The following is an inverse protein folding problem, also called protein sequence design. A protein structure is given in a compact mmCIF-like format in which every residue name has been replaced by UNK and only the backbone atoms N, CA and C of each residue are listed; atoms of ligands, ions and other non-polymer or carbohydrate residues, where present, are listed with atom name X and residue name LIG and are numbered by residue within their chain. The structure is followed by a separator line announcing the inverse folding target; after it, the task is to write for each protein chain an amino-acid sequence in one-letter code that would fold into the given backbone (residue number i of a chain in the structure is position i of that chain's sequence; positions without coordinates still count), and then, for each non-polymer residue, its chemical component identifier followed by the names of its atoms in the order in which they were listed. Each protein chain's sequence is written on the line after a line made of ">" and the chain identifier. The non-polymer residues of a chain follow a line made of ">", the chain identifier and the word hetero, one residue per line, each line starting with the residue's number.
data_IF_322472533627
#
_entry.id   IF_322472533627
#
_cell.length_a   1.000
_cell.length_b   1.000
_cell.length_c   1.000
_cell.angle_alpha   90.00
_cell.angle_beta   90.00
_cell.angle_gamma   90.00
#
_symmetry.space_group_name_H-M   'P 1'
#
loop_
_entity.id
_entity.type
_entity.pdbx_description
1 polymer ?
#
# COMPACT_ATOMS: atom_id res chain seq x y z
N UNK A 1 -16.69 1.09 6.73
CA UNK A 1 -16.00 0.52 6.05
C UNK A 1 -15.00 1.66 7.01
N UNK A 2 -13.43 1.75 6.61
CA UNK A 2 -12.28 2.39 7.50
C UNK A 2 -12.38 3.87 7.44
N UNK A 3 -12.94 4.27 6.32
CA UNK A 3 -13.10 5.69 5.82
C UNK A 3 -12.43 5.71 3.82
N UNK A 4 -12.68 6.86 3.85
CA UNK A 4 -12.50 6.97 2.23
C UNK A 4 -10.51 7.21 2.42
N UNK A 5 -10.40 8.26 3.18
CA UNK A 5 -8.86 8.80 3.39
C UNK A 5 -7.89 8.01 3.74
N UNK A 6 -8.18 6.94 3.82
CA UNK A 6 -7.13 5.76 3.98
C UNK A 6 -6.34 4.97 3.31
N UNK A 7 -7.19 4.78 1.94
CA UNK A 7 -6.88 4.50 0.46
C UNK A 7 -6.28 5.67 -0.17
N UNK A 8 -6.55 6.81 -0.23
CA UNK A 8 -5.96 8.09 -0.72
C UNK A 8 -4.54 8.07 -0.09
N UNK A 9 -4.76 7.96 1.44
CA UNK A 9 -3.56 7.72 2.26
C UNK A 9 -2.57 6.92 1.69
N UNK A 10 -2.70 5.89 1.78
CA UNK A 10 -2.05 4.42 1.24
C UNK A 10 -1.47 5.09 -0.27
N UNK A 11 -2.41 5.62 -0.81
CA UNK A 11 -1.43 5.38 -2.12
C UNK A 11 -0.70 7.13 -2.73
N UNK A 12 -1.14 8.27 -1.63
CA UNK A 12 -0.24 9.18 -1.49
C UNK A 12 1.05 8.89 -1.19
N UNK A 13 1.11 7.85 0.26
CA UNK A 13 2.45 7.42 0.63
C UNK A 13 3.26 6.56 -0.24
N UNK A 14 2.84 5.56 -0.97
CA UNK A 14 3.36 4.89 -2.30
C UNK A 14 4.10 5.99 -3.20
N UNK A 15 3.18 6.86 -3.50
CA UNK A 15 3.81 7.76 -4.58
C UNK A 15 5.44 8.61 -4.04
N UNK A 16 5.35 8.67 -2.76
CA UNK A 16 6.18 9.52 -2.49
C UNK A 16 7.60 8.39 -2.49
N UNK A 17 7.53 7.21 -2.26
CA UNK A 17 8.26 5.86 -2.07
C UNK A 17 8.64 5.54 -3.37
N UNK A 18 7.90 4.95 -4.67
CA UNK A 18 8.20 4.93 -5.66
C UNK A 18 7.68 5.26 -6.68
N UNK A 19 9.44 5.85 -7.69
CA UNK A 19 9.39 6.47 -8.38
C UNK A 19 9.06 5.93 -10.13
N UNK A 20 8.73 7.06 -11.10
CA UNK A 20 8.59 6.20 -12.23
C UNK A 20 9.42 5.56 -12.79
N UNK A 21 10.69 6.00 -12.63
CA UNK A 21 11.77 4.74 -12.93
C UNK A 21 11.66 3.45 -12.18
N UNK A 22 11.38 3.18 -11.15
CA UNK A 22 11.23 2.20 -10.70
C UNK A 22 9.97 1.06 -11.50
N UNK A 23 8.83 1.69 -11.25
CA UNK A 23 7.95 1.31 -12.40
C UNK A 23 8.01 0.86 -13.66
N UNK A 24 8.85 1.93 -14.32
CA UNK A 24 9.47 1.11 -15.15
C UNK A 24 10.36 -0.10 -15.49
N UNK A 25 10.95 -0.30 -14.49
CA UNK A 25 12.18 -1.98 -14.55
C UNK A 25 11.31 -2.41 -13.68
N UNK A 26 9.55 -2.42 -13.10
CA UNK A 26 9.27 -3.34 -12.16
C UNK A 26 9.12 -4.71 -13.41
N UNK A 27 8.83 -5.01 -14.11
CA UNK A 27 9.12 -6.52 -14.97
C UNK A 27 10.25 -7.55 -14.58
N UNK A 28 11.09 -6.37 -15.18
CA UNK A 28 12.75 -6.72 -14.92
C UNK A 28 12.99 -7.17 -13.06
N UNK A 29 12.65 -6.49 -12.44
CA UNK A 29 12.84 -6.93 -10.97
C UNK A 29 12.09 -7.70 -10.49
N UNK A 30 10.53 -7.71 -10.54
CA UNK A 30 9.74 -8.71 -10.45
C UNK A 30 8.99 -9.48 -11.46
N UNK A 31 9.44 -9.94 -12.17
CA UNK A 31 9.01 -11.10 -13.25
C UNK A 31 7.68 -12.04 -13.18
N UNK A 32 7.30 -12.26 -11.91
CA UNK A 32 6.79 -12.94 -11.07
C UNK A 32 5.49 -12.20 -10.35
N UNK A 33 4.41 -11.96 -10.78
CA UNK A 33 3.09 -10.84 -10.05
C UNK A 33 3.33 -9.33 -10.16
N UNK A 34 4.18 -9.12 -11.47
CA UNK A 34 4.82 -7.84 -11.60
C UNK A 34 3.81 -6.37 -11.21
N UNK A 35 4.21 -5.93 -10.38
CA UNK A 35 2.96 -4.93 -9.87
C UNK A 35 2.95 -3.80 -10.93
N UNK A 36 1.94 -3.70 -11.16
CA UNK A 36 0.77 -2.80 -11.84
C UNK A 36 0.85 -1.39 -11.47
N UNK A 37 0.86 -1.23 -10.27
CA UNK A 37 0.62 0.13 -9.90
C UNK A 37 1.61 0.47 -8.92
N UNK A 38 2.22 1.39 -8.48
CA UNK A 38 3.14 2.01 -7.48
C UNK A 38 2.55 1.39 -5.97
N UNK A 39 1.70 1.88 -5.37
CA UNK A 39 1.24 0.95 -4.30
C UNK A 39 1.25 -0.26 -4.09
N UNK A 40 0.85 -1.53 -5.48
CA UNK A 40 1.69 -2.74 -5.46
C UNK A 40 3.03 -2.58 -5.14
N UNK A 41 3.81 -1.89 -6.03
CA UNK A 41 5.13 -2.01 -5.79
C UNK A 41 5.74 -1.67 -4.44
N UNK A 42 5.20 -0.78 -3.87
CA UNK A 42 5.85 -0.24 -2.46
C UNK A 42 5.51 -1.88 -1.48
N UNK A 43 4.16 -2.51 -1.73
CA UNK A 43 4.30 -3.29 -1.00
C UNK A 43 4.99 -4.55 -1.07
N UNK A 44 5.08 -4.89 -2.60
CA UNK A 44 6.01 -5.77 -2.76
C UNK A 44 7.41 -5.51 -2.72
N UNK A 45 7.98 -4.60 -2.27
CA UNK A 45 9.05 -4.21 -1.72
C UNK A 45 9.17 -4.77 -0.15
N UNK A 46 8.23 -4.14 0.43
CA UNK A 46 7.72 -4.53 1.80
C UNK A 46 8.16 -6.09 2.11
N UNK A 47 7.28 -6.61 1.41
CA UNK A 47 7.34 -8.17 1.12
C UNK A 47 8.79 -9.26 1.28
N UNK A 48 9.08 -8.52 -0.23
CA UNK A 48 10.47 -9.41 -0.78
C UNK A 48 11.45 -9.34 0.12
N UNK A 49 11.58 -8.43 1.10
CA UNK A 49 12.36 -7.64 2.44
C UNK A 49 12.09 -8.32 3.44
N UNK A 50 11.02 -9.19 3.87
CA UNK A 50 10.90 -10.02 5.04
C UNK A 50 10.96 -11.23 4.25
N UNK A 51 10.35 -11.62 2.97
CA UNK A 51 10.16 -13.14 2.79
C UNK A 51 10.91 -13.21 1.13
N UNK A 52 12.37 -13.22 1.26
CA UNK A 52 12.62 -13.17 0.02
C UNK A 52 12.78 -14.43 -0.45
N UNK A 53 12.69 -15.57 -0.37
CA UNK A 53 12.49 -16.94 -0.58
C UNK A 53 11.32 -16.89 -1.37
N UNK A 54 11.73 -17.93 -2.87
CA UNK A 54 10.70 -18.03 -4.18
C UNK A 54 9.87 -18.71 -3.54
N UNK A 55 9.43 -20.03 -2.42
CA UNK A 55 8.69 -20.55 -2.03
C UNK A 55 7.22 -19.46 -1.86
N UNK A 56 7.71 -18.04 -0.93
CA UNK A 56 6.57 -17.57 -0.51
C UNK A 56 6.04 -16.59 -1.51
N UNK A 57 6.75 -16.26 -2.55
CA UNK A 57 6.27 -15.40 -3.78
C UNK A 57 5.38 -16.74 -4.46
N UNK A 58 5.38 -17.79 -4.79
CA UNK A 58 4.40 -18.39 -5.09
C UNK A 58 3.08 -18.27 -4.24
N UNK A 59 3.04 -18.42 -2.99
CA UNK A 59 1.86 -18.55 -2.15
C UNK A 59 1.03 -17.29 -2.39
N UNK A 60 1.54 -16.04 -3.04
CA UNK A 60 0.67 -15.03 -3.37
C UNK A 60 -0.37 -15.26 -4.71
N UNK A 61 -1.53 -15.33 -4.70
CA UNK A 61 -2.52 -15.25 -5.60
C UNK A 61 -2.23 -14.04 -6.80
N UNK A 62 -1.90 -14.23 -7.83
CA UNK A 62 -2.11 -13.41 -8.92
C UNK A 62 -2.62 -13.06 -9.71
N UNK A 63 -2.80 -11.88 -10.57
CA UNK A 63 -4.22 -11.53 -11.19
C UNK A 63 -5.07 -10.49 -10.33
N UNK A 64 -6.16 -10.17 -11.37
CA UNK A 64 -7.15 -8.93 -10.68
C UNK A 64 -7.89 -9.91 -9.74
N UNK A 65 -7.87 -8.44 -8.62
CA UNK A 65 -8.54 -8.69 -7.45
C UNK A 65 -9.57 -7.56 -7.10
N UNK A 66 -10.62 -7.67 -6.79
CA UNK A 66 -11.42 -6.72 -5.61
C UNK A 66 -11.34 -6.96 -4.06
N UNK A 67 -10.65 -6.56 -3.13
CA UNK A 67 -11.36 -6.36 -1.80
C UNK A 67 -11.17 -8.41 -1.58
N UNK A 68 -12.46 -8.91 -1.33
CA UNK A 68 -12.00 -10.28 -0.82
C UNK A 68 -12.23 -11.34 -2.24
N UNK A 69 -12.46 -10.86 -3.47
CA UNK A 69 -12.83 -11.22 -4.64
C UNK A 69 -12.01 -11.66 -5.61
N UNK A 70 -12.14 -12.40 -6.18
CA UNK A 70 -11.16 -13.13 -7.23
C UNK A 70 -11.22 -12.43 -8.46
N UNK A 71 -10.70 -12.68 -9.54
CA UNK A 71 -10.70 -12.35 -10.69
C UNK A 71 -12.21 -12.43 -11.24
N UNK A 72 -12.60 -13.72 -11.45
CA UNK A 72 -13.97 -14.54 -11.11
C UNK A 72 -15.22 -13.48 -10.71
N UNK A 73 -14.94 -12.60 -9.77
CA UNK A 73 -15.73 -11.56 -9.26
C UNK A 73 -16.04 -10.13 -10.72
N UNK A 74 -15.05 -10.09 -11.48
CA UNK A 74 -14.68 -9.21 -12.24
C UNK A 74 -15.45 -9.18 -13.96
N UNK A 75 -15.61 -10.79 -14.28
CA UNK A 75 -16.37 -11.18 -14.86
C UNK A 75 -17.55 -11.20 -14.90
N UNK A 76 -18.49 -11.04 -13.39
CA UNK A 76 -19.68 -11.10 -13.41
C UNK A 76 -20.54 -9.73 -13.76
N UNK A 77 -19.96 -8.61 -13.53
CA UNK A 77 -20.46 -7.54 -13.53
C UNK A 77 -19.47 -6.50 -14.55
N UNK A 78 -19.74 -6.63 -16.03
CA UNK A 78 -19.16 -5.86 -16.69
C UNK A 78 -18.94 -4.19 -16.29
N UNK A 79 -19.85 -3.47 -15.37
CA UNK A 79 -19.47 -2.39 -14.70
C UNK A 79 -18.03 -2.49 -14.11
N UNK A 80 -17.79 -3.52 -13.18
CA UNK A 80 -17.00 -3.57 -12.22
C UNK A 80 -15.27 -3.64 -12.73
N UNK A 81 -14.88 -3.83 -13.94
CA UNK A 81 -14.04 -4.27 -14.62
C UNK A 81 -13.27 -2.59 -14.75
N UNK A 82 -14.44 -1.22 -15.13
CA UNK A 82 -13.68 -0.33 -15.09
C UNK A 82 -13.39 0.44 -13.96
N UNK A 83 -13.59 -0.33 -12.91
CA UNK A 83 -13.47 0.44 -11.65
C UNK A 83 -13.01 -0.26 -10.28
N UNK A 84 -11.71 -0.77 -10.13
CA UNK A 84 -11.19 -1.71 -9.08
C UNK A 84 -11.12 -1.23 -7.92
N UNK A 85 -11.35 -0.02 -7.46
CA UNK A 85 -11.33 1.13 -6.46
C UNK A 85 -11.37 -0.13 -4.71
N UNK A 86 -10.71 -0.37 -4.03
CA UNK A 86 -10.94 -1.22 -3.35
C UNK A 86 -11.53 -1.10 -1.69
N UNK A 87 -11.90 0.56 -2.06
CA UNK A 87 -12.69 1.24 -1.27
C UNK A 87 -14.10 0.54 -1.16
N UNK A 88 -14.40 0.79 -2.32
CA UNK A 88 -15.84 0.48 -2.40
C UNK A 88 -16.89 1.64 -2.84
N UNK A 89 -16.19 2.74 -2.98
CA UNK A 89 -16.52 4.01 -3.43
C UNK A 89 -16.67 3.91 -5.33
N UNK A 90 -16.36 2.57 -6.01
CA UNK A 90 -17.12 2.43 -7.39
C UNK A 90 -18.58 1.98 -7.74
N UNK A 91 -19.51 2.14 -6.38
CA UNK A 91 -20.84 2.41 -6.88
C UNK A 91 -21.02 3.34 -7.17
N UNK A 92 -21.14 4.16 -8.46
CA UNK A 92 -21.07 5.68 -8.99
C UNK A 92 -22.52 6.26 -7.81
N UNK A 93 -21.75 7.52 -7.67
CA UNK A 93 -23.26 8.01 -6.83
C UNK A 93 -23.74 8.11 -5.83
N UNK A 94 -23.31 6.98 -5.23
CA UNK A 94 -24.12 6.58 -3.64
C UNK A 94 -23.14 7.31 -2.57
N UNK A 95 -21.88 7.87 -2.92
CA UNK A 95 -20.71 7.81 -1.49
C UNK A 95 -20.40 9.28 -2.38
N UNK A 96 -20.90 10.19 -3.20
CA UNK A 96 -20.70 11.58 -3.04
C UNK A 96 -20.19 12.65 -1.93
N UNK A 97 -21.51 12.56 -1.28
CA UNK A 97 -21.46 13.56 -0.40
C UNK A 97 -20.22 13.75 0.73
N UNK A 98 -18.98 12.29 0.39
CA UNK A 98 -18.19 12.25 1.13
C UNK A 98 -16.62 13.43 0.52
N UNK A 99 -17.06 13.54 -0.27
CA UNK A 99 -16.27 14.88 -0.87
C UNK A 99 -16.11 16.42 -0.50
N UNK A 100 -17.68 16.48 0.16
CA UNK A 100 -17.85 18.04 0.68
C UNK A 100 -16.73 18.23 1.76
N UNK A 101 -16.31 18.78 1.37
CA UNK A 101 -15.10 20.00 2.36
C UNK A 101 -15.82 20.97 2.31
N UNK A 102 -15.87 20.95 4.47
CA UNK A 102 -16.14 22.11 4.68
C UNK A 102 -15.07 23.16 4.37
N UNK A 103 -15.84 24.13 3.99
CA UNK A 103 -14.93 25.75 3.67
C UNK A 103 -14.72 26.37 4.75
N UNK A 104 -13.33 25.83 5.68
CA UNK A 104 -12.57 26.41 6.05
C UNK A 104 -11.06 27.16 5.78
N UNK A 105 -11.03 28.65 5.43
CA UNK A 105 -10.12 29.50 5.12
C UNK A 105 -8.84 28.96 5.83
N UNK A 106 -7.60 28.44 5.71
CA UNK A 106 -6.57 28.93 5.87
C UNK A 106 -5.93 29.74 5.38
N UNK A 107 -5.36 31.08 5.86
CA UNK A 107 -4.47 32.41 5.58
C UNK A 107 -3.07 31.52 6.02
N UNK A 108 -2.10 31.69 4.98
CA UNK A 108 -0.64 31.50 5.42
C UNK A 108 -0.12 32.67 6.11
N UNK A 109 0.25 32.14 7.29
CA UNK A 109 1.42 32.62 8.50
C UNK A 109 2.26 31.65 8.27
N UNK A 110 3.45 32.30 8.32
CA UNK A 110 4.49 31.83 8.81
C UNK A 110 4.73 30.97 9.93
N UNK A 111 5.70 29.57 9.71
CA UNK A 111 6.64 29.12 10.70
C UNK A 111 7.52 27.91 10.14
N UNK A 112 8.89 28.63 10.35
CA UNK A 112 9.81 28.01 9.95
C UNK A 112 10.25 26.59 10.47
N UNK A 113 11.12 26.06 10.22
CA UNK A 113 11.77 24.97 10.15
C UNK A 113 12.59 24.74 11.56
N UNK A 114 11.81 23.68 12.64
CA UNK A 114 13.12 22.98 13.62
C UNK A 114 13.29 21.92 13.44
N UNK A 115 14.65 21.18 12.98
CA UNK A 115 15.02 20.36 13.34
C UNK A 115 14.97 20.00 14.85
N UNK A 116 15.02 18.57 14.89
CA UNK A 116 15.15 18.20 15.73
C UNK A 116 15.41 16.12 15.72
N UNK A 117 16.31 16.00 15.02
CA UNK A 117 16.53 14.64 15.60
C UNK A 117 16.86 13.92 16.68
N UNK A 118 15.47 13.34 17.00
CA UNK A 118 15.91 12.65 18.32
C UNK A 118 14.93 10.87 18.47
N UNK A 119 15.75 10.03 17.74
CA UNK A 119 15.45 8.90 17.53
C UNK A 119 15.86 8.01 18.75
N UNK A 120 14.86 7.35 19.60
CA UNK A 120 16.32 7.18 20.73
C UNK A 120 16.78 5.54 20.44
N UNK A 121 17.89 5.29 20.51
CA UNK A 121 18.69 3.83 20.37
C UNK A 121 17.94 2.64 20.44
N UNK A 122 17.00 1.99 20.05
CA UNK A 122 17.26 0.56 20.62
C UNK A 122 18.03 -0.38 21.12
N UNK A 123 17.96 -0.05 22.36
CA UNK A 123 18.37 -0.89 23.93
C UNK A 123 18.17 -2.66 22.96
N UNK A 124 19.30 -3.79 22.89
CA UNK A 124 19.34 -5.00 22.46
C UNK A 124 18.98 -5.24 24.04
N UNK A 125 17.60 -6.21 23.64
CA UNK A 125 17.33 -7.19 24.46
C UNK A 125 17.92 -8.60 24.58
N UNK A 126 18.62 -8.52 25.15
CA UNK A 126 19.12 -9.89 25.13
C UNK A 126 18.46 -10.91 26.05
N UNK A 127 17.90 -11.88 25.17
CA UNK A 127 17.15 -12.84 25.59
C UNK A 127 18.27 -14.07 26.60
N UNK A 128 17.25 -14.52 28.08
CA UNK A 128 17.74 -15.31 28.43
C UNK A 128 18.68 -16.49 27.28
N UNK A 129 19.86 -16.94 27.98
CA UNK A 129 20.50 -17.82 27.13
C UNK A 129 19.83 -19.52 27.58
N UNK A 130 19.29 -19.80 26.77
CA UNK A 130 18.80 -21.69 27.31
C UNK A 130 20.40 -22.61 26.52
N UNK A 131 20.85 -22.93 28.13
CA UNK A 131 22.22 -23.87 27.89
C UNK A 131 21.05 -25.90 27.86
N UNK A 132 21.43 -25.82 26.65
CA UNK A 132 20.86 -27.49 26.61
C UNK A 132 22.10 -28.30 26.97
N UNK A 133 22.03 -29.09 28.10
CA UNK A 133 23.51 -29.27 28.40
C UNK A 133 22.57 -30.92 27.47
N UNK A 134 24.01 -32.04 26.87
CA UNK A 134 24.06 -33.14 26.11
C UNK A 134 23.72 -34.38 26.90
#
# INVERSE_FOLDING_TARGET
>A
GVGYSWIDGLKSHAEQHVTNKMMLNAERIFPHNTPVTKEAYYYRMIFERFFPQNSAKLTVPGGASVACSTAKAIEWEGFWSNNLDPSGRGALGVHNAAYKKKSGSISPAKLAPSIADNVPRMMDITGPEIVIRS
#
